data_IF_055528351009
#
_entry.id   IF_055528351009
#
_cell.length_a   1.000
_cell.length_b   1.000
_cell.length_c   1.000
_cell.angle_alpha   90.00
_cell.angle_beta   90.00
_cell.angle_gamma   90.00
#
_symmetry.space_group_name_H-M   'P 1'
#
loop_
_entity.id
_entity.type
_entity.pdbx_description
1 polymer ?
#
# COMPACT_ATOMS: atom_id res chain seq x y z
N UNK A 1 -9.16 14.20 29.26
CA UNK A 1 -9.95 12.99 29.83
C UNK A 1 -10.36 12.61 28.18
N UNK A 2 -10.41 13.63 26.98
CA UNK A 2 -10.55 13.00 25.23
C UNK A 2 -9.72 12.21 24.75
N UNK A 3 -8.11 12.27 24.94
CA UNK A 3 -7.24 11.61 24.62
C UNK A 3 -7.40 9.80 25.04
N UNK A 4 -7.90 9.42 26.08
CA UNK A 4 -8.01 8.42 26.87
C UNK A 4 -9.65 7.61 25.94
N UNK A 5 -10.53 8.42 25.56
CA UNK A 5 -11.64 8.16 24.92
C UNK A 5 -11.27 7.69 23.75
N UNK A 6 -10.64 8.43 23.15
CA UNK A 6 -10.21 8.37 21.31
C UNK A 6 -9.10 6.66 21.52
N UNK A 7 -8.38 6.86 22.32
CA UNK A 7 -7.60 5.73 22.62
C UNK A 7 -8.55 4.59 22.76
N UNK A 8 -9.30 4.90 23.71
CA UNK A 8 -10.20 3.41 24.05
C UNK A 8 -10.85 3.07 22.75
N UNK A 9 -11.54 3.96 22.12
CA UNK A 9 -12.67 4.20 21.20
C UNK A 9 -11.72 2.93 19.55
N UNK A 10 -10.52 3.78 19.27
CA UNK A 10 -10.04 2.88 18.66
C UNK A 10 -9.16 1.45 19.20
N UNK A 11 -9.08 0.94 20.01
CA UNK A 11 -8.21 -0.04 20.52
C UNK A 11 -9.50 -1.14 20.18
N UNK A 12 -10.88 -0.35 21.06
CA UNK A 12 -12.24 -1.40 20.50
C UNK A 12 -12.74 -1.44 19.22
N UNK A 13 -12.11 -0.53 18.04
CA UNK A 13 -13.03 -0.53 17.01
C UNK A 13 -11.04 -2.04 16.43
N UNK A 14 -9.78 -1.77 17.27
CA UNK A 14 -9.11 -2.79 16.20
C UNK A 14 -9.56 -4.32 17.10
N UNK A 15 -9.94 -4.30 18.30
CA UNK A 15 -10.33 -5.61 18.94
C UNK A 15 -11.50 -6.38 18.24
N UNK A 16 -12.41 -5.26 18.00
CA UNK A 16 -13.11 -6.05 17.30
C UNK A 16 -13.58 -6.33 15.85
N UNK A 17 -12.20 -5.48 14.90
CA UNK A 17 -12.08 -6.40 13.70
C UNK A 17 -11.44 -7.54 14.17
N UNK A 18 -10.64 -8.20 14.75
CA UNK A 18 -9.73 -8.89 15.21
C UNK A 18 -10.48 -10.05 15.59
N UNK A 19 -12.02 -9.90 16.46
CA UNK A 19 -12.91 -10.79 17.35
C UNK A 19 -13.58 -11.16 16.00
N UNK A 20 -14.13 -10.67 14.83
CA UNK A 20 -14.93 -10.83 13.74
C UNK A 20 -13.89 -11.94 13.13
N UNK A 21 -12.39 -11.28 12.41
CA UNK A 21 -11.91 -12.45 11.64
C UNK A 21 -11.62 -14.07 12.40
N UNK A 22 -11.44 -13.41 14.28
CA UNK A 22 -11.20 -15.17 14.56
C UNK A 22 -12.58 -15.89 14.78
N UNK A 23 -14.04 -14.71 14.90
CA UNK A 23 -14.63 -15.74 14.97
C UNK A 23 -15.02 -16.38 12.92
N UNK A 24 -14.73 -16.20 12.34
CA UNK A 24 -15.18 -16.83 10.90
C UNK A 24 -13.50 -17.06 10.39
N UNK A 25 -13.00 -17.94 11.89
CA UNK A 25 -11.65 -18.52 11.43
C UNK A 25 -11.86 -20.29 11.19
N UNK A 26 -11.47 -20.84 10.40
CA UNK A 26 -11.35 -21.90 10.30
C UNK A 26 -10.73 -23.09 10.71
N UNK A 27 -9.60 -22.43 11.83
CA UNK A 27 -9.06 -23.21 13.60
C UNK A 27 -8.43 -22.40 14.03
N UNK A 28 -8.95 -21.81 15.04
CA UNK A 28 -8.88 -20.72 16.30
C UNK A 28 -7.42 -21.42 17.04
N UNK A 29 -7.21 -22.60 17.09
CA UNK A 29 -6.65 -23.06 18.04
C UNK A 29 -5.18 -23.37 17.23
N UNK A 30 -4.90 -22.93 15.58
CA UNK A 30 -4.01 -23.00 15.34
C UNK A 30 -3.68 -21.56 14.81
N UNK A 31 -4.28 -20.36 15.32
CA UNK A 31 -3.89 -19.14 15.02
C UNK A 31 -2.26 -18.74 15.80
N UNK A 32 -1.37 -18.13 14.71
CA UNK A 32 -0.31 -17.77 15.40
C UNK A 32 -0.24 -16.77 15.95
N UNK A 33 -0.59 -16.70 17.32
CA UNK A 33 -0.89 -15.02 17.90
C UNK A 33 0.25 -14.26 17.67
N UNK A 34 1.72 -15.15 17.57
CA UNK A 34 3.13 -13.82 17.80
C UNK A 34 2.77 -13.16 16.32
N UNK A 35 2.48 -13.88 15.41
CA UNK A 35 2.77 -13.19 14.05
C UNK A 35 1.76 -12.17 13.63
N UNK A 36 0.25 -12.46 14.29
CA UNK A 36 -0.42 -11.75 14.31
C UNK A 36 -0.26 -10.13 15.11
N UNK A 37 0.09 -10.29 16.82
CA UNK A 37 0.55 -8.98 17.08
C UNK A 37 1.94 -8.54 16.75
N UNK A 38 2.64 -9.14 16.35
CA UNK A 38 3.85 -8.63 15.43
C UNK A 38 3.36 -7.88 14.22
N UNK A 39 2.70 -8.26 13.63
CA UNK A 39 2.03 -7.80 12.28
C UNK A 39 1.27 -6.19 12.47
N UNK A 40 0.59 -6.73 13.65
CA UNK A 40 -0.18 -5.38 14.40
C UNK A 40 0.65 -4.35 15.21
N UNK A 41 1.41 -4.94 15.80
CA UNK A 41 2.49 -4.40 16.32
C UNK A 41 3.71 -3.40 14.83
N UNK A 42 3.83 -3.94 13.87
CA UNK A 42 4.48 -3.30 12.79
C UNK A 42 3.92 -2.23 12.36
N UNK A 43 2.37 -2.56 12.15
CA UNK A 43 1.71 -1.04 11.65
C UNK A 43 1.40 -0.49 12.59
N UNK A 44 1.22 -0.56 13.93
CA UNK A 44 1.66 0.83 15.08
C UNK A 44 2.56 1.95 15.10
N UNK A 45 3.72 0.63 15.05
CA UNK A 45 4.88 1.28 15.03
C UNK A 45 5.15 2.28 13.69
N UNK A 46 4.74 2.01 12.55
CA UNK A 46 4.91 2.82 11.44
C UNK A 46 3.71 3.81 11.55
N UNK A 47 2.82 3.54 11.76
CA UNK A 47 2.10 4.75 12.16
C UNK A 47 2.50 5.92 13.16
N UNK A 48 2.79 5.35 14.39
CA UNK A 48 3.53 6.45 15.33
C UNK A 48 4.77 7.12 14.65
N UNK A 49 5.47 6.45 13.50
CA UNK A 49 6.89 7.18 12.95
C UNK A 49 6.05 7.99 12.10
N UNK A 50 4.87 7.85 11.25
CA UNK A 50 4.10 8.85 9.96
C UNK A 50 3.44 10.13 10.74
N UNK A 51 2.78 9.53 12.07
CA UNK A 51 1.42 10.92 12.22
C UNK A 51 2.77 11.02 13.82
N UNK A 52 3.30 10.91 14.25
CA UNK A 52 4.19 11.54 15.71
C UNK A 52 5.36 11.97 14.98
N UNK A 53 5.64 11.71 13.91
CA UNK A 53 7.27 12.34 13.22
C UNK A 53 7.62 13.28 13.73
N UNK A 54 7.12 14.57 14.21
CA UNK A 54 7.69 15.46 14.32
C UNK A 54 7.93 15.84 16.21
N UNK A 55 7.29 15.32 16.75
CA UNK A 55 6.99 15.12 18.31
C UNK A 55 8.84 13.96 17.94
N UNK A 56 8.69 13.27 17.31
CA UNK A 56 9.87 11.89 17.42
C UNK A 56 11.06 12.61 17.01
N UNK A 57 11.05 13.64 16.22
CA UNK A 57 12.51 14.17 15.77
C UNK A 57 12.70 15.17 16.69
N UNK A 58 11.94 15.46 17.34
CA UNK A 58 12.30 16.54 18.39
C UNK A 58 12.86 15.74 20.04
N UNK A 59 12.83 13.72 20.40
CA UNK A 59 13.18 13.50 21.43
C UNK A 59 14.58 13.19 20.71
N UNK A 60 14.53 12.96 19.19
CA UNK A 60 15.69 12.10 18.61
C UNK A 60 15.49 12.45 16.60
N UNK A 61 16.23 13.45 16.62
CA UNK A 61 16.66 13.78 15.36
C UNK A 61 16.48 12.71 14.07
N UNK A 62 17.08 11.43 14.50
CA UNK A 62 17.36 10.40 13.48
C UNK A 62 15.69 9.90 13.45
N UNK A 63 15.04 9.96 14.65
CA UNK A 63 13.35 9.15 14.54
C UNK A 63 12.60 9.89 13.35
N UNK A 64 12.74 11.17 13.18
CA UNK A 64 11.92 11.99 11.75
C UNK A 64 11.98 11.21 10.44
N UNK A 65 13.31 10.56 10.00
CA UNK A 65 13.60 10.12 8.87
C UNK A 65 12.58 9.33 7.63
N UNK A 66 11.78 8.23 8.56
CA UNK A 66 10.33 7.63 7.78
C UNK A 66 9.90 8.51 7.49
N UNK A 67 8.85 9.84 8.02
CA UNK A 67 8.00 10.58 7.03
C UNK A 67 8.95 10.96 6.38
N UNK A 68 10.17 11.87 6.37
CA UNK A 68 10.85 12.32 5.39
C UNK A 68 10.86 11.45 4.01
N UNK A 69 11.20 10.63 3.84
CA UNK A 69 11.29 9.53 2.83
C UNK A 69 9.93 9.38 2.78
N UNK A 70 8.70 9.27 3.47
CA UNK A 70 7.76 9.15 2.76
C UNK A 70 6.68 10.33 2.02
N UNK A 71 7.22 12.09 2.32
CA UNK A 71 6.72 13.32 2.33
C UNK A 71 7.69 13.13 0.49
N UNK A 72 8.79 12.86 0.64
CA UNK A 72 9.97 12.86 -0.68
C UNK A 72 8.90 11.73 -1.57
N UNK A 73 8.60 10.69 -1.44
CA UNK A 73 7.98 9.34 -2.22
C UNK A 73 6.75 10.27 -2.70
N UNK A 74 5.84 10.97 -1.90
CA UNK A 74 4.75 11.76 -2.13
C UNK A 74 5.08 12.72 -2.96
N UNK A 75 5.90 13.46 -2.61
CA UNK A 75 6.53 14.92 -3.36
C UNK A 75 6.80 14.15 -4.81
N UNK A 76 7.28 12.96 -4.91
CA UNK A 76 7.57 12.79 -6.54
C UNK A 76 7.05 11.90 -7.19
N UNK A 77 5.34 11.56 -6.22
CA UNK A 77 4.46 11.23 -7.13
C UNK A 77 3.75 12.15 -7.43
N UNK A 78 3.37 13.26 -6.89
CA UNK A 78 3.07 14.61 -7.39
C UNK A 78 3.21 15.52 -8.50
N UNK A 79 4.94 15.06 -8.47
CA UNK A 79 5.34 15.85 -9.82
C UNK A 79 5.44 14.62 -10.62
N UNK A 80 4.91 13.62 -10.55
CA UNK A 80 5.12 12.66 -11.38
C UNK A 80 3.71 12.92 -12.38
N UNK A 81 2.44 13.18 -11.64
CA UNK A 81 1.05 13.26 -12.04
C UNK A 81 1.17 14.87 -13.10
N UNK A 82 2.33 15.68 -12.05
CA UNK A 82 2.25 16.83 -13.28
C UNK A 82 2.95 16.71 -14.47
N UNK A 83 3.85 15.87 -14.67
CA UNK A 83 3.79 15.28 -16.11
C UNK A 83 3.28 14.70 -16.88
N UNK A 84 2.53 13.83 -15.98
CA UNK A 84 1.28 12.93 -16.56
C UNK A 84 0.39 14.48 -17.26
N UNK A 85 -0.29 15.15 -16.13
CA UNK A 85 -0.72 16.15 -16.83
C UNK A 85 -0.48 16.73 -18.27
N UNK A 86 0.70 17.04 -18.44
CA UNK A 86 0.98 17.74 -19.83
C UNK A 86 0.80 16.51 -21.13
N UNK A 87 0.80 15.35 -20.78
CA UNK A 87 0.67 14.47 -21.42
C UNK A 87 -0.76 14.17 -22.06
N UNK A 88 -1.65 14.08 -21.01
CA UNK A 88 -2.70 14.44 -21.18
C UNK A 88 -2.92 15.53 -22.10
N UNK A 89 -2.70 17.33 -21.68
CA UNK A 89 -2.93 18.16 -22.49
C UNK A 89 -2.47 18.59 -24.07
N UNK A 90 -1.01 17.16 -24.01
CA UNK A 90 -0.68 16.89 -25.27
C UNK A 90 -1.92 16.30 -26.11
N UNK A 91 -2.66 15.23 -25.52
CA UNK A 91 -3.06 13.93 -26.24
C UNK A 91 -4.41 14.34 -26.27
N UNK A 92 -5.56 15.19 -25.66
CA UNK A 92 -6.71 15.55 -25.50
C UNK A 92 -6.84 17.00 -25.23
N UNK A 93 -6.41 18.13 -25.15
CA UNK A 93 -6.11 19.08 -25.11
C UNK A 93 -6.65 20.05 -24.26
N UNK A 94 -7.99 20.78 -24.41
CA UNK A 94 -9.00 21.37 -23.69
C UNK A 94 -9.89 20.49 -22.37
N UNK A 95 -9.79 19.14 -23.15
CA UNK A 95 -10.50 17.82 -22.58
C UNK A 95 -9.84 17.49 -20.96
N UNK A 96 -8.25 17.76 -21.18
CA UNK A 96 -7.51 17.43 -20.31
C UNK A 96 -6.63 18.50 -19.05
N UNK A 97 -7.83 19.55 -19.66
CA UNK A 97 -7.33 20.91 -18.99
C UNK A 97 -8.10 21.59 -18.98
N UNK A 98 -9.40 21.47 -18.18
CA UNK A 98 -10.80 22.23 -18.20
C UNK A 98 -10.90 23.75 -17.04
N UNK A 99 -10.03 24.35 -16.49
CA UNK A 99 -10.10 25.34 -15.96
C UNK A 99 -10.27 26.44 -16.48
N UNK A 100 -11.30 27.47 -15.82
CA UNK A 100 -11.44 29.04 -16.42
C UNK A 100 -13.16 28.83 -16.28
N UNK A 101 -13.63 30.36 -16.64
CA UNK A 101 -14.84 30.92 -16.49
C UNK A 101 -16.01 30.01 -17.71
N UNK A 102 -14.92 29.49 -18.71
CA UNK A 102 -15.80 28.69 -19.60
C UNK A 102 -15.38 27.11 -19.65
N UNK A 103 -15.32 26.95 -17.83
CA UNK A 103 -15.28 24.67 -18.03
C UNK A 103 -16.62 24.44 -17.34
N UNK A 104 -16.56 23.34 -19.02
CA UNK A 104 -17.98 22.46 -18.23
C UNK A 104 -17.16 21.24 -16.82
N UNK A 105 -16.40 21.60 -16.36
CA UNK A 105 -16.16 20.91 -15.56
C UNK A 105 -15.22 19.82 -15.54
N UNK A 106 -15.05 19.17 -14.44
CA UNK A 106 -13.94 17.58 -14.33
C UNK A 106 -14.44 16.53 -15.42
N UNK A 107 -13.57 16.37 -15.83
CA UNK A 107 -13.81 15.08 -16.72
C UNK A 107 -12.89 14.19 -16.26
N UNK A 108 -13.45 13.39 -15.35
CA UNK A 108 -12.50 11.95 -15.39
C UNK A 108 -12.10 11.45 -16.29
N UNK A 109 -12.36 11.21 -17.49
CA UNK A 109 -11.73 9.65 -18.63
C UNK A 109 -10.95 10.86 -18.71
N UNK A 110 -10.51 11.92 -19.02
CA UNK A 110 -9.93 12.91 -19.58
C UNK A 110 -8.57 13.43 -18.86
N UNK A 111 -8.84 13.29 -17.45
CA UNK A 111 -7.94 14.13 -16.67
C UNK A 111 -7.36 13.06 -15.92
N UNK A 112 -8.06 11.56 -15.50
CA UNK A 112 -7.78 10.95 -14.53
C UNK A 112 -7.12 9.78 -15.40
N UNK A 113 -7.91 8.87 -16.16
CA UNK A 113 -7.49 7.69 -16.91
C UNK A 113 -6.51 7.77 -17.22
N UNK A 114 -5.87 8.97 -17.93
CA UNK A 114 -4.38 9.29 -18.61
C UNK A 114 -3.17 8.66 -17.56
N UNK A 115 -3.35 9.22 -16.35
CA UNK A 115 -2.27 9.01 -15.23
C UNK A 115 -2.40 7.50 -15.31
N UNK A 116 -3.38 6.77 -15.28
CA UNK A 116 -3.40 5.31 -14.59
C UNK A 116 -2.67 4.99 -15.96
N UNK A 117 -2.73 5.33 -17.12
CA UNK A 117 -2.19 4.69 -18.58
C UNK A 117 -0.46 4.89 -18.01
N UNK A 118 0.15 6.36 -17.77
CA UNK A 118 0.90 6.71 -17.33
C UNK A 118 2.01 5.89 -16.01
N UNK A 119 0.91 5.74 -15.21
CA UNK A 119 1.95 4.79 -14.22
C UNK A 119 2.01 3.61 -14.20
N UNK A 120 0.86 2.86 -14.73
CA UNK A 120 0.86 1.64 -15.19
C UNK A 120 2.58 1.40 -16.44
N UNK A 121 2.81 2.07 -17.10
CA UNK A 121 3.94 2.26 -18.12
C UNK A 121 4.90 2.41 -17.35
N UNK A 122 5.21 3.36 -16.77
CA UNK A 122 6.88 3.86 -15.54
C UNK A 122 6.42 2.41 -14.85
N UNK A 123 5.98 2.09 -13.83
CA UNK A 123 5.92 0.59 -13.19
C UNK A 123 6.49 -0.65 -14.04
N UNK A 124 5.64 -0.84 -15.26
CA UNK A 124 6.23 -1.67 -16.17
C UNK A 124 8.12 -1.40 -16.97
N UNK A 125 7.98 -0.14 -16.63
CA UNK A 125 9.58 0.16 -16.41
C UNK A 125 10.43 -0.30 -16.00
N UNK A 126 10.09 0.30 -14.63
CA UNK A 126 11.12 -0.35 -13.46
C UNK A 126 10.94 -1.36 -12.81
N UNK A 127 9.72 -2.67 -13.33
CA UNK A 127 9.63 -4.23 -13.33
C UNK A 127 10.89 -4.31 -14.35
N UNK A 128 10.75 -4.23 -16.01
CA UNK A 128 11.98 -4.30 -16.60
C UNK A 128 13.47 -4.44 -15.96
N UNK A 129 13.72 -3.09 -15.42
CA UNK A 129 15.04 -2.49 -14.93
C UNK A 129 14.98 -3.10 -13.60
N UNK A 130 14.75 -3.98 -12.54
CA UNK A 130 14.96 -4.54 -11.50
C UNK A 130 14.93 -4.03 -10.69
N UNK A 131 14.33 -2.79 -11.03
CA UNK A 131 14.03 -1.69 -9.70
C UNK A 131 12.98 -2.01 -8.66
N UNK A 132 11.74 -2.18 -9.04
CA UNK A 132 10.75 -3.01 -8.16
C UNK A 132 10.98 -4.30 -7.85
N UNK A 133 11.72 -5.32 -8.42
CA UNK A 133 12.21 -6.00 -7.69
C UNK A 133 12.97 -6.07 -6.91
N UNK A 134 14.07 -5.42 -6.65
CA UNK A 134 15.00 -4.90 -5.60
C UNK A 134 14.23 -4.45 -4.23
N UNK A 135 13.56 -3.27 -4.71
CA UNK A 135 12.43 -2.87 -3.13
C UNK A 135 11.42 -3.73 -3.27
N UNK A 136 10.82 -4.70 -3.49
CA UNK A 136 9.64 -5.41 -2.94
C UNK A 136 10.43 -6.74 -2.36
N UNK A 137 11.66 -7.26 -3.05
CA UNK A 137 12.31 -8.39 -2.12
C UNK A 137 13.06 -8.02 -0.45
N UNK A 138 13.54 -6.35 -0.90
CA UNK A 138 14.26 -6.07 0.40
C UNK A 138 13.10 -6.05 1.68
N UNK A 139 11.70 -5.26 1.56
CA UNK A 139 10.33 -5.51 1.96
C UNK A 139 9.85 -6.74 2.47
N UNK A 140 9.87 -8.15 1.35
CA UNK A 140 9.54 -8.99 1.61
C UNK A 140 10.27 -10.04 2.49
N UNK A 141 11.94 -9.84 2.72
CA UNK A 141 12.41 -10.34 3.33
C UNK A 141 12.38 -9.78 4.64
N UNK A 142 12.17 -7.97 4.89
CA UNK A 142 11.74 -8.10 6.61
C UNK A 142 10.66 -8.59 7.24
N UNK A 143 9.29 -8.44 5.84
CA UNK A 143 8.25 -9.01 6.28
C UNK A 143 8.12 -10.78 6.68
N UNK A 144 8.71 -11.17 5.55
CA UNK A 144 9.23 -13.14 5.98
C UNK A 144 9.91 -13.37 6.85
N UNK A 145 11.09 -12.74 7.71
CA UNK A 145 11.97 -12.78 9.23
C UNK A 145 11.23 -12.33 10.30
N UNK A 146 10.34 -11.14 10.13
CA UNK A 146 9.07 -10.81 11.07
C UNK A 146 8.73 -11.55 11.82
N UNK A 147 7.50 -11.75 10.78
CA UNK A 147 6.40 -12.69 10.92
C UNK A 147 6.54 -13.70 10.60
N UNK A 148 7.63 -14.66 10.12
CA UNK A 148 7.96 -16.13 10.04
C UNK A 148 6.32 -16.79 8.83
N UNK A 149 6.24 -15.91 7.50
CA UNK A 149 5.53 -16.18 6.89
C UNK A 149 6.50 -16.46 5.87
N UNK A 150 5.63 -17.65 4.81
CA UNK A 150 6.78 -17.85 3.40
C UNK A 150 7.25 -16.91 2.90
N UNK A 151 8.17 -17.29 1.75
CA UNK A 151 8.62 -16.54 1.23
C UNK A 151 8.01 -15.40 0.06
N UNK A 152 7.19 -16.68 -0.88
CA UNK A 152 6.03 -16.62 -1.60
C UNK A 152 4.96 -15.57 -1.05
N UNK A 153 4.50 -15.58 0.13
CA UNK A 153 3.35 -14.96 0.30
C UNK A 153 3.59 -13.64 0.37
N UNK A 154 4.96 -13.67 1.52
CA UNK A 154 5.65 -12.00 1.63
C UNK A 154 5.66 -11.34 0.80
N UNK A 155 6.55 -11.93 -0.70
CA UNK A 155 6.70 -11.39 -1.57
C UNK A 155 5.26 -10.80 -2.36
N UNK A 156 4.48 -11.67 -2.54
CA UNK A 156 3.43 -11.05 -2.89
C UNK A 156 2.27 -10.12 -2.57
N UNK A 157 2.45 -10.14 -1.28
CA UNK A 157 1.76 -9.27 -0.24
C UNK A 157 2.55 -8.05 -0.20
N UNK A 158 3.65 -8.10 -0.17
CA UNK A 158 4.59 -6.73 -0.36
C UNK A 158 4.51 -5.99 -1.63
N UNK A 159 4.89 -6.74 -2.90
CA UNK A 159 4.54 -6.08 -3.71
C UNK A 159 2.95 -5.57 -4.26
N UNK A 160 2.05 -5.94 -3.58
CA UNK A 160 0.96 -5.37 -3.35
C UNK A 160 0.95 -3.92 -2.99
N UNK A 161 1.95 -2.89 -2.58
CA UNK A 161 2.40 -1.94 -1.59
C UNK A 161 1.93 -1.47 -2.48
N UNK A 162 2.41 -1.56 -4.38
CA UNK A 162 3.11 -0.83 -5.56
C UNK A 162 2.68 -1.54 -6.28
N UNK A 163 1.60 -2.31 -6.87
CA UNK A 163 1.53 -3.40 -8.24
C UNK A 163 0.36 -3.71 -8.03
N UNK A 164 -1.04 -4.00 -8.66
CA UNK A 164 -2.28 -4.60 -8.60
C UNK A 164 -2.11 -6.09 -8.27
N UNK A 165 -3.67 -6.56 -7.90
CA UNK A 165 -3.96 -7.48 -7.30
C UNK A 165 -3.93 -8.40 -8.11
N UNK A 166 -3.78 -8.71 -9.46
CA UNK A 166 -3.77 -9.12 -11.02
C UNK A 166 -1.83 -9.28 -10.80
N UNK A 167 -1.37 -8.52 -10.37
CA UNK A 167 0.44 -8.20 -10.77
C UNK A 167 1.36 -8.75 -10.14
N UNK A 168 0.96 -8.79 -8.94
CA UNK A 168 1.86 -9.04 -7.61
C UNK A 168 1.69 -10.23 -7.57
N UNK A 169 0.49 -11.64 -7.84
CA UNK A 169 0.90 -12.62 -8.15
C UNK A 169 2.14 -13.78 -9.11
N UNK A 170 2.07 -12.37 -10.24
CA UNK A 170 2.79 -12.92 -11.52
C UNK A 170 4.52 -13.03 -10.68
N UNK A 171 4.69 -12.51 -9.75
CA UNK A 171 6.27 -12.51 -9.12
C UNK A 171 6.38 -13.39 -8.52
N UNK A 172 5.28 -14.71 -8.08
CA UNK A 172 5.42 -16.00 -7.59
C UNK A 172 4.63 -16.75 -8.34
N UNK A 173 4.38 -16.72 -9.79
CA UNK A 173 4.21 -17.41 -10.34
C UNK A 173 4.37 -19.42 -10.35
N UNK A 174 5.52 -19.49 -10.23
CA UNK A 174 6.20 -20.56 -10.35
C UNK A 174 5.35 -21.53 -8.98
N UNK A 175 4.71 -20.85 -7.71
CA UNK A 175 4.67 -21.20 -6.55
C UNK A 175 3.31 -21.49 -6.54
N UNK A 176 2.61 -20.57 -7.01
CA UNK A 176 0.71 -20.21 -6.84
C UNK A 176 0.37 -22.08 -6.61
N UNK A 177 0.60 -23.07 -7.77
CA UNK A 177 -0.13 -24.31 -7.80
C UNK A 177 0.67 -25.16 -6.65
N UNK A 178 1.98 -24.80 -6.10
CA UNK A 178 1.93 -25.19 -4.93
C UNK A 178 1.99 -24.92 -3.43
N UNK A 179 1.44 -23.57 -3.53
CA UNK A 179 1.29 -23.29 -2.36
C UNK A 179 -0.71 -23.58 -1.24
N UNK A 180 -0.32 -23.62 0.16
CA UNK A 180 -1.12 -24.06 0.96
C UNK A 180 -2.36 -23.18 0.54
N UNK A 181 -3.61 -23.63 0.96
CA UNK A 181 -4.91 -22.77 1.07
C UNK A 181 -4.89 -21.79 1.93
N UNK A 182 -3.91 -21.71 3.26
CA UNK A 182 -3.47 -20.25 4.09
C UNK A 182 -3.00 -19.18 3.03
N UNK A 183 -1.63 -19.78 2.18
CA UNK A 183 -0.91 -19.05 1.51
C UNK A 183 -1.41 -17.96 0.59
N UNK A 184 -2.19 -18.81 -0.34
CA UNK A 184 -3.28 -18.39 -1.33
C UNK A 184 -3.92 -17.71 -0.80
N UNK A 185 -4.98 -17.64 0.26
CA UNK A 185 -5.44 -16.78 1.02
C UNK A 185 -5.21 -15.50 1.53
N UNK A 186 -3.81 -15.53 1.99
CA UNK A 186 -2.91 -14.53 2.00
C UNK A 186 -2.50 -13.52 1.15
N UNK A 187 -2.63 -13.96 -0.52
CA UNK A 187 -2.31 -13.31 -1.46
C UNK A 187 -3.82 -13.08 -2.19
N UNK A 188 -4.66 -13.17 -1.76
CA UNK A 188 -5.86 -12.69 -2.17
C UNK A 188 -6.27 -11.67 -1.44
N UNK A 189 -5.92 -11.86 -0.23
CA UNK A 189 -6.68 -10.92 1.22
C UNK A 189 -5.69 -9.96 0.92
N UNK A 190 -4.15 -10.00 0.62
CA UNK A 190 -3.03 -9.25 0.51
C UNK A 190 -3.59 -7.88 -0.46
N UNK A 191 -3.79 -8.43 -2.45
CA UNK A 191 -4.44 -7.97 -3.44
C UNK A 191 -5.69 -7.27 -2.97
N UNK A 192 -6.57 -7.44 -2.14
CA UNK A 192 -7.71 -6.83 -2.27
C UNK A 192 -7.33 -5.51 -0.83
N UNK A 193 -6.74 -5.52 0.32
CA UNK A 193 -6.35 -5.01 1.13
C UNK A 193 -5.38 -3.74 0.51
N UNK A 194 -5.14 -3.46 -0.50
CA UNK A 194 -3.82 -2.51 -1.21
C UNK A 194 -4.64 -1.92 -2.49
N UNK A 195 -3.97 -0.91 -3.03
CA UNK A 195 -4.17 -0.49 -4.04
C UNK A 195 -3.31 -0.23 -5.03
N UNK A 196 -3.67 -0.47 -6.34
CA UNK A 196 -2.11 -0.29 -6.89
C UNK A 196 -2.01 1.49 -7.31
N UNK A 197 -0.37 1.33 -7.49
CA UNK A 197 0.24 2.68 -7.89
C UNK A 197 -0.81 3.26 -8.85
N UNK A 198 -1.16 3.09 -9.90
CA UNK A 198 -1.98 3.77 -11.03
C UNK A 198 -3.21 4.31 -10.05
N UNK A 199 -4.19 3.20 -9.53
CA UNK A 199 -5.72 3.83 -8.99
C UNK A 199 -5.09 4.75 -7.53
N UNK A 200 -3.92 4.67 -7.14
CA UNK A 200 -3.75 5.72 -6.27
C UNK A 200 -3.24 7.12 -6.92
N UNK A 201 -2.67 6.72 -7.66
CA UNK A 201 -2.65 8.24 -8.82
C UNK A 201 -3.95 9.01 -8.84
N UNK A 202 -4.29 7.86 -9.04
CA UNK A 202 -6.05 8.41 -9.85
C UNK A 202 -6.94 9.17 -8.41
N UNK A 203 -6.77 8.82 -6.69
CA UNK A 203 -7.49 8.82 -5.96
C UNK A 203 -6.48 10.40 -5.58
N UNK A 204 -5.36 10.49 -5.48
CA UNK A 204 -4.64 11.45 -5.23
C UNK A 204 -5.15 12.75 -6.40
N UNK A 205 -5.40 12.74 -7.14
CA UNK A 205 -5.97 13.91 -8.14
C UNK A 205 -7.53 14.43 -7.42
N UNK A 206 -8.22 13.04 -7.45
CA UNK A 206 -9.72 13.38 -7.45
C UNK A 206 -9.96 13.97 -6.01
N UNK A 207 -9.20 13.13 -4.80
CA UNK A 207 -9.28 13.80 -3.67
C UNK A 207 -8.93 14.77 -3.14
N UNK A 208 -7.55 15.46 -3.93
CA UNK A 208 -6.41 16.20 -4.09
C UNK A 208 -7.63 17.70 -4.44
N UNK A 209 -8.48 17.61 -5.27
CA UNK A 209 -8.85 18.72 -6.16
C UNK A 209 -10.12 19.16 -4.74
N UNK A 210 -11.08 18.07 -4.61
CA UNK A 210 -11.74 18.62 -3.77
C UNK A 210 -11.70 18.74 -2.06
N UNK A 211 -10.51 18.34 -1.85
CA UNK A 211 -9.76 18.86 -0.59
C UNK A 211 -9.60 20.15 -0.85
N UNK A 212 -9.25 20.37 -1.30
CA UNK A 212 -8.42 21.89 -1.67
C UNK A 212 -9.35 22.56 -2.15
N UNK A 213 -10.61 22.31 -2.71
CA UNK A 213 -11.90 23.41 -2.73
C UNK A 213 -12.60 23.76 -1.28
N UNK A 214 -13.08 22.65 -1.07
CA UNK A 214 -13.04 22.36 0.45
C UNK A 214 -12.94 23.38 1.66
N UNK A 215 -11.21 23.53 1.48
CA UNK A 215 -10.27 23.50 2.56
C UNK A 215 -9.48 24.85 2.24
N UNK A 216 -9.83 25.61 0.96
CA UNK A 216 -9.01 26.78 0.73
C UNK A 216 -8.00 26.49 0.50
N UNK A 217 -6.96 25.39 0.07
CA UNK A 217 -5.75 25.24 0.57
C UNK A 217 -4.82 25.28 -1.32
N UNK A 218 -3.27 25.21 -1.12
CA UNK A 218 -3.11 25.11 -3.08
C UNK A 218 -3.24 23.36 -3.24
N UNK A 219 -3.55 23.50 -4.28
CA UNK A 219 -4.01 21.99 -4.83
C UNK A 219 -2.61 21.32 -4.96
N UNK A 220 -1.67 21.51 -4.84
CA UNK A 220 -0.18 20.27 -4.66
C UNK A 220 -0.19 20.15 -3.52
N UNK A 221 -1.07 21.16 -2.15
CA UNK A 221 -0.57 20.44 -0.76
C UNK A 221 -1.75 19.75 -0.32
N UNK A 222 -2.95 19.71 -1.00
CA UNK A 222 -3.55 18.59 -0.86
C UNK A 222 -3.15 17.39 -1.51
N UNK A 223 -2.89 17.26 -2.92
CA UNK A 223 -2.08 16.06 -2.89
C UNK A 223 -0.75 15.56 -2.55
N UNK A 224 -0.23 16.14 -2.08
CA UNK A 224 1.27 15.46 -1.45
C UNK A 224 0.41 15.27 0.10
N UNK A 225 -0.58 15.51 0.72
CA UNK A 225 -0.95 14.94 1.92
C UNK A 225 -1.81 13.60 1.32
N UNK A 226 -2.91 13.78 0.42
CA UNK A 226 -3.37 12.56 0.08
C UNK A 226 -2.17 11.41 -0.38
N UNK A 227 -1.10 11.85 -1.15
CA UNK A 227 -0.08 10.68 -1.58
C UNK A 227 0.51 10.20 -0.48
N UNK A 228 0.75 11.04 0.69
CA UNK A 228 1.29 10.36 1.83
C UNK A 228 0.94 9.48 2.53
N UNK A 229 -0.70 9.86 2.99
CA UNK A 229 -1.80 9.21 3.28
C UNK A 229 -1.76 7.81 2.52
N UNK A 230 -2.10 7.23 1.06
CA UNK A 230 -2.47 6.55 0.62
C UNK A 230 -1.09 5.55 0.55
N UNK A 231 0.11 6.37 0.69
CA UNK A 231 0.69 5.37 0.31
C UNK A 231 1.16 4.81 1.97
N UNK A 232 1.42 5.23 3.42
CA UNK A 232 0.78 5.25 4.20
C UNK A 232 0.19 3.95 4.71
N UNK A 233 -0.90 3.94 4.63
CA UNK A 233 -1.89 3.22 4.51
C UNK A 233 -1.36 1.65 3.10
N UNK A 234 -1.03 1.75 2.07
CA UNK A 234 -0.94 0.92 1.38
C UNK A 234 0.52 -0.26 2.06
N UNK A 235 0.94 0.88 2.55
CA UNK A 235 2.60 0.30 3.46
C UNK A 235 2.09 -1.04 4.81
N UNK A 236 1.23 -0.06 5.73
CA UNK A 236 0.14 -0.46 6.77
C UNK A 236 -0.66 -1.92 6.16
N UNK A 237 -1.12 -2.02 5.21
CA UNK A 237 -2.03 -2.72 4.42
C UNK A 237 -1.21 -4.06 4.27
N UNK A 238 -0.42 -4.07 4.09
CA UNK A 238 0.65 -5.33 3.97
C UNK A 238 0.73 -6.49 5.37
N UNK A 239 1.35 -6.15 6.45
CA UNK A 239 0.84 -6.57 7.65
C UNK A 239 -0.52 -6.42 8.27
N UNK A 240 -1.22 -5.94 8.21
CA UNK A 240 -2.77 -6.01 8.16
C UNK A 240 -3.35 -7.23 7.72
N UNK A 241 -2.92 -7.44 6.14
CA UNK A 241 -3.91 -8.24 5.21
C UNK A 241 -3.19 -9.71 6.08
N UNK A 242 -1.74 -9.91 5.78
CA UNK A 242 -1.13 -11.18 6.75
C UNK A 242 -1.52 -11.60 8.02
N UNK A 243 -2.28 -10.23 9.22
CA UNK A 243 -2.47 -10.66 10.69
C UNK A 243 -4.00 -11.13 10.37
N UNK A 244 -5.18 -10.77 9.50
CA UNK A 244 -5.95 -10.84 9.50
C UNK A 244 -6.25 -12.52 8.39
N UNK A 245 -5.46 -12.51 7.29
CA UNK A 245 -5.44 -13.92 6.56
C UNK A 245 -5.22 -15.19 7.48
N UNK A 246 -4.08 -14.69 8.39
CA UNK A 246 -3.56 -16.01 9.03
C UNK A 246 -4.54 -16.16 10.23
N UNK A 247 -4.79 -15.18 10.89
CA UNK A 247 -6.15 -15.40 11.39
C UNK A 247 -7.21 -16.20 11.15
N UNK A 248 -7.73 -15.68 9.91
CA UNK A 248 -9.04 -16.52 9.25
C UNK A 248 -8.36 -17.35 8.89
N UNK A 249 -7.24 -17.93 8.16
CA UNK A 249 -6.72 -19.62 8.09
C UNK A 249 -5.39 -19.30 8.39
N UNK A 250 -5.33 -20.33 9.31
CA UNK A 250 -4.05 -20.07 9.86
C UNK A 250 -2.84 -20.89 8.55
N UNK A 251 -1.88 -20.97 8.88
CA UNK A 251 -0.92 -22.16 8.11
C UNK A 251 -1.49 -23.32 9.24
N UNK A 252 -1.28 -24.65 8.71
CA UNK A 252 -1.59 -26.01 9.10
C UNK A 252 -0.42 -26.46 8.28
N UNK A 253 0.34 -26.52 6.82
CA UNK A 253 1.01 -27.05 6.29
C UNK A 253 2.16 -26.46 6.22
N UNK A 254 2.84 -27.32 5.47
CA UNK A 254 4.76 -26.22 5.31
C UNK A 254 4.62 -25.98 4.04
N UNK A 255 5.08 -24.50 4.13
CA UNK A 255 4.95 -23.96 2.68
C UNK A 255 6.55 -24.15 2.23
N UNK A 256 6.20 -24.52 0.69
CA UNK A 256 7.55 -24.48 0.07
C UNK A 256 8.50 -23.77 -0.12
N UNK A 257 8.18 -22.09 0.06
CA UNK A 257 8.65 -21.50 0.17
C UNK A 257 9.34 -20.51 1.30
N UNK A 258 9.10 -21.20 2.83
CA UNK A 258 9.34 -20.80 4.23
C UNK A 258 10.66 -20.75 4.09
N UNK A 259 11.01 -19.23 4.65
CA UNK A 259 12.04 -18.27 5.18
C UNK A 259 13.28 -18.01 3.49
N UNK A 260 12.49 -18.52 2.92
CA UNK A 260 13.51 -18.46 1.36
C UNK A 260 12.73 -17.43 0.39
N UNK A 261 13.05 -15.96 0.76
CA UNK A 261 12.84 -15.04 -0.71
C UNK A 261 13.40 -15.05 -1.58
N UNK A 262 13.01 -16.42 -2.25
CA UNK A 262 13.14 -16.25 -4.12
C UNK A 262 12.71 -15.72 -5.43
N UNK A 263 13.24 -14.62 -5.78
CA UNK A 263 12.32 -13.57 -6.39
C UNK A 263 12.93 -14.14 -8.26
N UNK A 264 12.03 -14.58 -9.03
CA UNK A 264 12.86 -15.18 -10.28
C UNK A 264 12.22 -13.66 -11.34
N UNK A 265 13.36 -13.35 -11.92
CA UNK A 265 13.11 -12.33 -12.94
C UNK A 265 12.99 -12.54 -14.08
N UNK A 266 12.00 -13.01 -14.80
CA UNK A 266 11.79 -13.69 -16.11
C UNK A 266 12.11 -12.47 -16.84
N UNK A 267 13.30 -12.31 -17.98
CA UNK A 267 13.89 -11.95 -18.59
C UNK A 267 13.27 -12.39 -20.06
N UNK A 268 11.88 -11.71 -20.13
CA UNK A 268 11.60 -11.96 -21.68
C UNK A 268 12.19 -11.23 -22.92
#
# INVERSE_FOLDING_TARGET
>A
MEFWINLLRGSIGIFILLAVAFLVSNNKRKINWRLVVTAIGMQIIFAIFIIHSEYLRSIFFVLGWPKDVINSLGSGIVALLGFTQKGAEFVFGRLAYNTGPDSLGFFFAFQVLPTIIFVSALTSILYYLGILQLVVKGMAWIMSKLLGTSGAESLSNTANIFVGQTEAPLLIRPYIEKMTNSELLTIMIGGMATIAGGVMASYIQMLGQSFADANNIPLQQAQIKFAIQLLAASVMAAPASLAIAKIIYPELEEPVTKGTVKLRVDKD
#
